data_IF_286183348106
#
_entry.id   IF_286183348106
#
_cell.length_a   1.000
_cell.length_b   1.000
_cell.length_c   1.000
_cell.angle_alpha   90.00
_cell.angle_beta   90.00
_cell.angle_gamma   90.00
#
_symmetry.space_group_name_H-M   'P 1'
#
loop_
_entity.id
_entity.type
_entity.pdbx_description
1 polymer ?
#
# COMPACT_ATOMS: atom_id res chain seq x y z
N UNK A 1 -0.90 -69.91 6.06
CA UNK A 1 -1.18 -68.61 7.16
C UNK A 1 -1.64 -67.50 6.33
N UNK A 2 -2.66 -66.85 6.19
CA UNK A 2 -3.67 -66.27 6.87
C UNK A 2 -2.37 -64.85 7.49
N UNK A 3 -2.87 -63.82 7.44
CA UNK A 3 -3.80 -63.27 6.23
C UNK A 3 -3.90 -61.97 6.43
N UNK A 4 -4.24 -61.36 5.27
CA UNK A 4 -4.69 -59.68 5.08
C UNK A 4 -5.28 -58.85 6.18
N UNK A 5 -4.58 -57.59 6.32
CA UNK A 5 -5.50 -56.45 6.07
C UNK A 5 -4.74 -55.44 5.55
N UNK A 6 -5.75 -54.76 4.78
CA UNK A 6 -5.45 -53.67 3.75
C UNK A 6 -6.40 -52.31 4.80
N UNK A 7 -5.27 -51.04 5.30
CA UNK A 7 -6.10 -49.61 4.63
C UNK A 7 -5.19 -48.78 4.54
N UNK A 8 -5.70 -48.88 2.69
CA UNK A 8 -4.96 -47.46 1.89
C UNK A 8 -5.69 -46.09 2.30
N UNK A 9 -4.81 -44.63 3.39
CA UNK A 9 -5.58 -43.40 3.69
C UNK A 9 -4.83 -43.07 2.36
N UNK A 10 -5.57 -42.85 1.10
CA UNK A 10 -5.56 -42.05 0.20
C UNK A 10 -6.17 -40.48 0.71
N UNK A 11 -5.08 -39.75 1.04
CA UNK A 11 -5.97 -37.84 1.32
C UNK A 11 -5.83 -37.62 0.10
N UNK A 12 -6.35 -37.24 -1.12
CA UNK A 12 -6.30 -36.33 -1.76
C UNK A 12 -6.37 -35.18 -0.93
N UNK A 13 -5.18 -34.08 -0.83
CA UNK A 13 -5.53 -32.95 -0.28
C UNK A 13 -4.87 -32.13 -1.40
N UNK A 14 -5.91 -32.03 -2.49
CA UNK A 14 -6.01 -31.23 -3.10
C UNK A 14 -7.50 -29.85 -3.47
N UNK A 15 -7.53 -29.74 -1.81
CA UNK A 15 -8.19 -28.55 -1.88
C UNK A 15 -7.57 -26.87 -1.08
N UNK A 16 -6.79 -26.50 -1.00
CA UNK A 16 -6.26 -25.07 -1.33
C UNK A 16 -5.41 -24.70 -2.08
N UNK A 17 -6.21 -24.08 -3.20
CA UNK A 17 -6.06 -23.87 -4.25
C UNK A 17 -6.74 -23.14 -4.88
N UNK A 18 -7.81 -22.17 -4.65
CA UNK A 18 -9.37 -22.08 -5.41
C UNK A 18 -9.46 -20.09 -5.12
N UNK A 19 -8.86 -19.56 -3.91
CA UNK A 19 -9.13 -18.18 -3.98
C UNK A 19 -7.96 -17.00 -4.34
N UNK A 20 -6.75 -17.65 -4.89
CA UNK A 20 -5.93 -16.93 -5.32
C UNK A 20 -6.06 -16.69 -6.85
N UNK A 21 -6.44 -17.63 -7.48
CA UNK A 21 -6.54 -17.51 -8.87
C UNK A 21 -7.61 -16.32 -9.46
N UNK A 22 -8.35 -15.85 -8.38
CA UNK A 22 -9.57 -14.96 -8.77
C UNK A 22 -9.51 -13.63 -8.45
N UNK A 23 -8.24 -13.67 -7.31
CA UNK A 23 -7.67 -12.39 -7.47
C UNK A 23 -6.39 -11.99 -8.06
N UNK A 24 -5.73 -12.57 -8.56
CA UNK A 24 -4.63 -12.44 -9.43
C UNK A 24 -5.38 -11.55 -10.97
N UNK A 25 -6.23 -12.41 -11.57
CA UNK A 25 -6.98 -12.02 -12.47
C UNK A 25 -7.62 -10.62 -12.97
N UNK A 26 -7.61 -10.19 -11.76
CA UNK A 26 -7.89 -8.75 -11.85
C UNK A 26 -6.85 -7.68 -11.01
N UNK A 27 -5.99 -8.11 -10.61
CA UNK A 27 -4.26 -7.88 -10.56
C UNK A 27 -3.54 -7.73 -11.86
N UNK A 28 -3.94 -8.31 -12.88
CA UNK A 28 -3.07 -8.28 -14.42
C UNK A 28 -3.63 -6.72 -15.13
N UNK A 29 -4.46 -6.03 -14.95
CA UNK A 29 -4.59 -4.85 -15.13
C UNK A 29 -4.06 -3.44 -14.34
N UNK A 30 -4.08 -3.32 -13.31
CA UNK A 30 -3.93 -2.42 -12.69
C UNK A 30 -2.48 -2.64 -11.50
N UNK A 31 -2.35 -1.49 -10.89
CA UNK A 31 -0.78 -1.31 -10.11
C UNK A 31 -1.58 -1.15 -8.67
N UNK A 32 -0.68 -1.40 -8.01
CA UNK A 32 -1.26 -1.30 -6.75
C UNK A 32 0.05 -0.21 -6.14
N UNK A 33 -0.30 0.47 -4.68
CA UNK A 33 0.26 1.32 -4.26
C UNK A 33 -0.38 1.06 -2.84
N UNK A 34 0.61 0.86 -2.37
CA UNK A 34 0.68 1.23 -0.73
C UNK A 34 1.40 2.08 0.13
N UNK A 35 0.50 3.08 0.59
CA UNK A 35 1.36 3.76 1.74
C UNK A 35 0.88 3.36 2.90
N UNK A 36 1.71 3.30 3.90
CA UNK A 36 1.29 3.06 4.81
C UNK A 36 2.21 3.60 6.56
N UNK A 37 1.52 3.77 7.74
CA UNK A 37 2.12 4.75 8.19
C UNK A 37 2.34 3.78 10.16
N UNK A 38 3.20 4.00 10.48
CA UNK A 38 3.36 2.72 11.44
C UNK A 38 3.10 3.05 12.51
N UNK A 39 3.53 4.18 12.99
CA UNK A 39 3.39 4.99 14.39
C UNK A 39 4.45 6.52 14.63
N UNK A 40 4.15 7.73 14.79
CA UNK A 40 4.11 9.05 15.20
C UNK A 40 3.78 9.87 15.74
N UNK A 41 3.91 10.67 16.44
CA UNK A 41 3.62 11.82 16.47
C UNK A 41 2.91 12.43 15.38
N UNK A 42 2.07 12.93 15.11
CA UNK A 42 0.76 13.46 14.09
C UNK A 42 0.65 15.09 14.22
N UNK A 43 1.37 15.96 14.12
CA UNK A 43 1.58 17.42 14.64
C UNK A 43 1.17 17.98 13.61
N UNK A 44 1.09 17.28 12.21
CA UNK A 44 0.67 18.21 11.04
C UNK A 44 -0.22 17.46 10.05
N UNK A 45 -0.93 18.58 9.41
CA UNK A 45 -2.08 17.71 8.20
C UNK A 45 -1.53 18.40 6.90
N UNK A 46 -1.00 16.66 6.47
CA UNK A 46 -0.29 16.42 5.05
C UNK A 46 -1.18 15.79 4.36
N UNK A 47 -1.61 16.22 2.58
CA UNK A 47 -2.12 15.72 2.13
C UNK A 47 -1.07 14.84 0.96
N UNK A 48 -1.60 13.52 0.89
CA UNK A 48 -0.57 13.15 -0.36
C UNK A 48 -1.68 13.09 -1.64
N UNK A 49 -0.67 14.14 -2.49
CA UNK A 49 -1.98 14.13 -3.69
C UNK A 49 -1.22 12.99 -4.88
N UNK A 50 -1.40 12.69 -6.18
CA UNK A 50 -1.61 12.05 -6.84
C UNK A 50 -2.39 12.46 -8.27
N UNK A 51 -1.19 12.78 -9.43
CA UNK A 51 -1.23 13.76 -10.89
C UNK A 51 -2.06 14.90 -9.63
N UNK A 52 -1.58 15.56 -9.11
CA UNK A 52 -2.22 16.77 -8.82
C UNK A 52 -3.36 16.40 -7.58
N UNK A 53 -4.48 15.39 -7.73
CA UNK A 53 -5.30 15.42 -7.02
C UNK A 53 -5.04 14.95 -5.68
N UNK A 54 -5.66 15.81 -4.54
CA UNK A 54 -5.11 15.18 -3.71
C UNK A 54 -6.66 13.58 -3.09
N UNK A 55 -5.76 12.98 -2.43
CA UNK A 55 -6.22 11.13 -2.48
C UNK A 55 -5.78 11.11 -0.91
N UNK A 56 -5.04 11.21 -0.14
CA UNK A 56 -4.94 10.93 1.42
C UNK A 56 -4.97 12.51 1.88
N UNK A 57 -6.12 12.89 2.65
CA UNK A 57 -6.04 14.54 3.32
C UNK A 57 -5.95 13.95 4.49
N UNK A 58 -5.53 12.53 5.45
CA UNK A 58 -5.33 12.24 6.29
C UNK A 58 -4.47 10.87 6.28
N UNK A 59 -3.03 11.17 7.29
CA UNK A 59 -2.34 9.76 7.79
C UNK A 59 -2.72 9.47 8.91
N UNK A 60 -4.02 8.64 9.30
CA UNK A 60 -4.03 7.88 10.59
C UNK A 60 -2.34 7.13 10.98
N UNK A 61 -2.80 6.71 12.36
CA UNK A 61 -1.48 6.10 12.61
C UNK A 61 -1.76 4.68 12.77
N UNK A 62 -0.87 3.76 12.74
CA UNK A 62 -0.72 2.67 12.03
C UNK A 62 -1.86 2.22 11.01
N UNK A 63 -1.76 2.80 9.77
CA UNK A 63 -2.73 2.46 8.87
C UNK A 63 -2.21 2.79 7.72
N UNK A 64 -2.74 1.49 6.49
CA UNK A 64 -2.61 1.82 5.37
C UNK A 64 -3.38 2.26 4.38
N UNK A 65 -2.93 2.72 3.05
CA UNK A 65 -4.08 2.76 1.96
C UNK A 65 -3.53 2.16 0.95
N UNK A 66 -4.48 1.13 0.26
CA UNK A 66 -4.09 0.66 -1.06
C UNK A 66 -4.75 1.42 -2.08
N UNK A 67 -4.17 1.90 -2.76
CA UNK A 67 -4.68 2.88 -3.95
C UNK A 67 -4.14 1.61 -5.22
N UNK A 68 -5.32 1.56 -5.95
CA UNK A 68 -5.43 0.94 -7.41
C UNK A 68 -5.66 2.03 -8.61
N UNK A 69 -4.25 1.90 -9.53
CA UNK A 69 -3.73 2.66 -10.22
C UNK A 69 -3.50 1.86 -11.49
N UNK A 70 -3.89 2.47 -12.91
CA UNK A 70 -3.51 1.92 -14.13
C UNK A 70 -2.02 2.19 -14.20
N UNK A 71 -1.78 0.86 -15.34
CA UNK A 71 -0.14 1.22 -15.30
C UNK A 71 0.33 2.57 -15.94
N UNK A 72 1.51 2.90 -16.02
CA UNK A 72 2.00 3.95 -16.51
C UNK A 72 3.12 4.98 -15.32
N UNK A 73 3.65 5.96 -15.99
CA UNK A 73 3.90 6.87 -15.08
C UNK A 73 3.20 7.86 -14.25
N UNK A 74 3.49 8.13 -12.94
CA UNK A 74 2.93 8.65 -12.01
C UNK A 74 3.54 9.75 -11.25
N UNK A 75 2.93 10.99 -10.54
CA UNK A 75 3.24 11.62 -9.75
C UNK A 75 2.55 11.61 -8.69
N UNK A 76 3.34 11.43 -7.17
CA UNK A 76 3.06 11.41 -6.26
C UNK A 76 3.74 12.90 -5.45
N UNK A 77 2.41 13.74 -5.39
CA UNK A 77 2.96 14.72 -4.13
C UNK A 77 2.91 14.48 -2.87
N UNK A 78 3.37 15.49 -1.72
CA UNK A 78 2.90 15.51 -0.14
C UNK A 78 3.51 17.27 -0.12
N UNK A 79 2.30 17.44 0.61
CA UNK A 79 1.36 18.87 0.91
C UNK A 79 1.08 18.98 1.84
N UNK A 80 1.33 20.16 2.60
CA UNK A 80 1.42 20.65 4.05
C UNK A 80 -0.25 21.84 3.38
N UNK A 81 -1.18 21.12 4.69
CA UNK A 81 -2.61 22.27 4.78
C UNK A 81 -2.47 22.87 6.54
N UNK A 82 -1.71 24.12 6.55
CA UNK A 82 -1.74 25.11 7.96
C UNK A 82 -0.44 26.00 8.38
N UNK A 83 -0.98 27.08 8.52
CA UNK A 83 -0.43 28.62 8.92
C UNK A 83 0.44 28.68 9.68
N UNK A 84 0.88 27.93 10.51
CA UNK A 84 2.28 28.16 11.36
C UNK A 84 3.66 27.67 11.03
N UNK A 85 3.88 26.24 10.47
CA UNK A 85 4.70 25.90 10.19
C UNK A 85 5.19 25.81 8.86
N UNK A 86 6.09 25.96 8.19
CA UNK A 86 6.74 25.48 6.71
C UNK A 86 6.48 24.48 6.71
N UNK A 87 5.87 24.03 6.17
CA UNK A 87 5.46 22.39 5.72
C UNK A 87 6.24 22.10 4.03
N UNK A 88 7.31 21.45 4.16
CA UNK A 88 7.92 21.38 2.75
C UNK A 88 7.29 20.21 1.87
N UNK A 89 6.76 20.98 0.55
CA UNK A 89 6.01 19.95 -0.10
C UNK A 89 7.41 19.44 -0.63
N UNK A 90 7.25 17.87 -1.09
CA UNK A 90 8.17 17.24 -2.24
C UNK A 90 6.87 15.90 -2.92
N UNK A 91 8.19 16.06 -4.08
CA UNK A 91 7.38 16.20 -5.40
C UNK A 91 8.17 14.22 -5.65
N UNK A 92 7.24 13.24 -6.15
CA UNK A 92 8.11 11.88 -6.03
C UNK A 92 7.54 11.50 -7.45
N UNK A 93 7.97 10.53 -8.46
CA UNK A 93 7.57 9.77 -9.15
C UNK A 93 8.14 8.54 -9.47
N UNK A 94 6.82 7.72 -9.68
CA UNK A 94 6.70 6.10 -10.31
C UNK A 94 6.80 6.04 -11.35
N UNK A 95 7.26 4.61 -11.80
CA UNK A 95 6.66 4.14 -13.12
C UNK A 95 5.55 2.76 -12.73
N UNK A 96 4.75 2.70 -12.64
CA UNK A 96 3.79 1.83 -12.46
C UNK A 96 3.70 0.66 -13.89
N UNK A 97 3.74 -0.63 -13.19
CA UNK A 97 3.53 -2.05 -14.31
C UNK A 97 2.51 -2.60 -13.52
N UNK A 98 1.73 -3.19 -14.57
CA UNK A 98 0.25 -3.71 -14.26
C UNK A 98 0.99 -5.24 -13.30
N UNK A 99 -0.49 -5.90 -12.27
CA UNK A 99 0.16 -6.84 -11.57
C UNK A 99 1.05 -6.46 -10.20
N UNK A 100 2.21 -5.20 -10.43
CA UNK A 100 2.83 -5.03 -9.37
C UNK A 100 2.68 -4.30 -8.46
N UNK A 101 2.63 -4.34 -6.88
CA UNK A 101 2.68 -3.94 -5.72
C UNK A 101 3.62 -3.03 -5.32
N UNK A 102 3.53 -1.81 -4.88
CA UNK A 102 4.90 -0.85 -4.43
C UNK A 102 4.27 -0.33 -3.11
N UNK A 103 5.38 -0.71 -2.36
CA UNK A 103 5.33 -0.32 -1.05
C UNK A 103 5.88 1.06 -0.64
N UNK A 104 5.24 2.12 0.06
CA UNK A 104 6.19 3.27 0.27
C UNK A 104 5.56 3.43 1.75
N UNK A 105 6.49 3.78 2.70
CA UNK A 105 6.21 4.02 3.95
C UNK A 105 6.10 5.54 3.76
N UNK A 106 5.37 6.38 5.05
CA UNK A 106 5.15 7.14 5.05
C UNK A 106 5.66 7.84 6.29
N UNK A 107 6.91 8.88 6.31
CA UNK A 107 7.47 8.76 7.51
C UNK A 107 7.59 10.76 7.66
N UNK A 108 7.38 10.99 9.00
CA UNK A 108 6.90 12.19 8.85
C UNK A 108 8.30 12.72 9.59
N UNK A 109 9.36 14.13 9.09
CA UNK A 109 10.49 14.66 9.73
C UNK A 109 10.39 15.94 10.33
N UNK A 110 10.29 15.93 11.50
CA UNK A 110 10.63 17.27 12.47
C UNK A 110 11.38 17.82 12.38
N UNK A 111 11.69 19.39 12.02
CA UNK A 111 12.52 20.12 12.26
C UNK A 111 12.35 21.29 12.86
N UNK A 112 13.03 22.49 13.35
CA UNK A 112 12.95 23.38 14.48
C UNK A 112 11.81 24.12 13.56
N UNK A 113 11.75 24.82 12.44
CA UNK A 113 10.80 25.05 12.08
C UNK A 113 10.10 24.92 10.55
N UNK A 114 10.19 23.91 10.32
CA UNK A 114 10.25 22.77 8.92
C UNK A 114 9.44 21.55 9.76
N UNK A 115 8.47 20.99 8.94
CA UNK A 115 7.93 19.79 8.46
C UNK A 115 7.86 19.12 7.78
N UNK A 116 8.27 17.59 7.18
CA UNK A 116 8.62 17.45 5.93
C UNK A 116 7.45 15.87 5.88
N UNK A 117 6.55 15.28 4.99
CA UNK A 117 6.55 14.41 5.02
C UNK A 117 7.34 13.15 3.61
N UNK A 118 8.33 12.19 4.21
CA UNK A 118 8.57 11.55 3.20
C UNK A 118 8.41 10.28 2.85
N UNK A 119 8.26 9.78 1.51
CA UNK A 119 7.80 8.46 1.38
C UNK A 119 8.69 8.03 0.57
N UNK A 120 8.71 6.65 1.16
CA UNK A 120 10.03 5.84 1.57
C UNK A 120 9.50 4.52 0.41
N UNK A 121 10.34 4.38 -0.18
CA UNK A 121 10.14 2.99 -1.26
C UNK A 121 10.23 1.53 -0.32
N UNK A 122 9.45 0.63 0.07
CA UNK A 122 10.53 -0.39 0.91
C UNK A 122 10.38 -1.71 -0.19
N UNK A 123 11.01 -2.96 -0.32
CA UNK A 123 10.57 -4.15 -0.71
C UNK A 123 9.48 -4.80 -0.56
N UNK A 124 8.94 -5.46 -1.25
CA UNK A 124 7.37 -6.27 -0.68
C UNK A 124 7.15 -6.96 0.53
N UNK A 125 8.25 -7.85 0.47
CA UNK A 125 8.77 -8.13 1.79
C UNK A 125 8.41 -7.36 2.79
N UNK A 126 8.48 -6.74 3.37
CA UNK A 126 9.44 -5.44 3.94
C UNK A 126 7.61 -5.10 4.39
N UNK A 127 6.86 -4.56 3.45
CA UNK A 127 5.52 -3.61 3.43
C UNK A 127 4.58 -4.22 3.37
N UNK A 128 4.26 -5.49 2.87
CA UNK A 128 3.66 -6.78 3.31
C UNK A 128 3.25 -7.21 4.64
N UNK A 129 4.97 -7.38 5.76
CA UNK A 129 5.11 -7.54 6.98
C UNK A 129 4.61 -6.47 7.91
N UNK A 130 5.11 -5.40 7.58
CA UNK A 130 4.46 -4.30 8.10
C UNK A 130 2.81 -4.09 8.27
N UNK A 131 2.28 -3.91 6.89
CA UNK A 131 1.14 -3.66 7.03
C UNK A 131 -0.27 -4.84 7.27
N UNK A 132 0.66 -6.51 7.82
CA UNK A 132 -0.58 -7.23 7.59
C UNK A 132 -1.60 -7.28 8.85
N UNK A 133 -0.93 -6.30 10.26
CA UNK A 133 -1.60 -5.54 11.34
C UNK A 133 -2.07 -4.36 11.55
N UNK A 134 -1.98 -3.62 10.12
CA UNK A 134 -2.63 -1.90 10.39
C UNK A 134 -4.32 -1.94 9.68
N UNK A 135 -4.98 -1.34 10.22
CA UNK A 135 -6.31 -0.88 9.15
C UNK A 135 -5.78 -0.39 7.62
N UNK A 136 -6.97 -0.93 6.87
CA UNK A 136 -6.66 -0.77 5.29
C UNK A 136 -7.80 0.30 5.20
N UNK A 137 -7.41 0.79 4.13
CA UNK A 137 -8.42 1.84 3.21
C UNK A 137 -8.32 1.67 1.90
N UNK A 138 -8.86 1.59 0.75
CA UNK A 138 -8.92 1.13 -0.18
C UNK A 138 -9.46 2.49 -1.83
N UNK A 139 -8.81 2.80 -1.67
CA UNK A 139 -8.52 4.03 -2.86
C UNK A 139 -8.85 3.68 -4.31
N UNK A 140 -9.64 3.82 -5.05
CA UNK A 140 -9.57 2.96 -6.95
C UNK A 140 -10.06 4.37 -7.28
N UNK A 141 -8.41 4.83 -8.16
CA UNK A 141 -8.28 5.73 -8.83
C UNK A 141 -8.57 4.81 -10.48
N UNK A 142 -8.95 3.98 -10.67
CA UNK A 142 -8.91 3.88 -12.18
C UNK A 142 -9.79 3.56 -12.74
N UNK A 143 -11.30 4.45 -12.25
CA UNK A 143 -12.13 4.78 -12.43
C UNK A 143 -12.30 6.72 -12.57
N UNK A 144 -11.23 7.45 -12.27
CA UNK A 144 -11.16 8.93 -12.51
C UNK A 144 -10.43 9.30 -13.96
N UNK A 145 -11.60 9.84 -14.66
CA UNK A 145 -11.24 10.00 -16.17
C UNK A 145 -10.45 11.62 -16.23
#
# INVERSE_FOLDING_TARGET
MLGFLITLLLFPSDFVFSNEKLIRQNQEEYASIVIYVKSGRQLAVIDILFDDVPVISTLPKNTYFLIKHRPGKVSLKTKGRMWRNLIEERDYSLTLEAGNTYYLEAKMEYQVLMTSLHLVRKSSQVGAKETNNMRGEIIDLTKSN
#
